data_IF_340152666753
#
_entry.id   IF_340152666753
#
_cell.length_a   1.000
_cell.length_b   1.000
_cell.length_c   1.000
_cell.angle_alpha   90.00
_cell.angle_beta   90.00
_cell.angle_gamma   90.00
#
_symmetry.space_group_name_H-M   'P 1'
#
loop_
_entity.id
_entity.type
_entity.pdbx_description
1 polymer ?
#
# COMPACT_ATOMS: atom_id res chain seq x y z
N UNK A 1 -17.78 26.97 -36.53
CA UNK A 1 -17.19 27.18 -35.30
C UNK A 1 -16.73 25.78 -34.69
N UNK A 2 -15.29 25.65 -33.89
CA UNK A 2 -14.98 24.63 -33.52
C UNK A 2 -15.36 24.41 -32.05
N UNK A 3 -16.14 23.18 -32.04
CA UNK A 3 -16.91 22.96 -30.69
C UNK A 3 -16.07 23.50 -29.54
N UNK A 4 -16.76 23.30 -28.46
CA UNK A 4 -16.05 23.94 -26.82
C UNK A 4 -15.53 22.44 -26.31
N UNK A 5 -14.23 22.47 -25.50
CA UNK A 5 -13.40 21.76 -25.50
C UNK A 5 -14.00 20.77 -24.01
N UNK A 6 -14.41 19.53 -24.49
CA UNK A 6 -14.79 18.48 -23.17
C UNK A 6 -14.01 18.50 -21.84
N UNK A 7 -13.67 19.88 -21.03
CA UNK A 7 -12.92 20.03 -19.77
C UNK A 7 -14.61 19.72 -18.59
N UNK A 8 -13.99 18.81 -17.80
CA UNK A 8 -15.23 18.70 -16.38
C UNK A 8 -16.76 18.65 -16.68
N UNK A 9 -16.62 17.32 -16.62
CA UNK A 9 -18.09 16.49 -15.94
C UNK A 9 -17.63 15.48 -15.13
N UNK A 10 -16.61 15.12 -14.44
CA UNK A 10 -16.77 13.68 -13.69
C UNK A 10 -18.25 13.74 -13.01
N UNK A 11 -19.06 12.97 -13.02
CA UNK A 11 -20.64 12.90 -11.97
C UNK A 11 -20.12 13.28 -10.74
N UNK A 12 -20.95 13.85 -9.47
CA UNK A 12 -21.10 13.81 -8.33
C UNK A 12 -20.96 12.46 -8.20
N UNK A 13 -20.09 12.38 -7.08
CA UNK A 13 -20.34 10.84 -6.27
C UNK A 13 -21.69 10.80 -5.05
N UNK A 14 -22.55 10.88 -5.86
CA UNK A 14 -24.38 11.06 -5.56
C UNK A 14 -24.27 9.30 -5.03
N UNK A 15 -24.38 9.27 -3.38
CA UNK A 15 -24.66 7.99 -2.57
C UNK A 15 -23.89 6.84 -2.76
N UNK A 16 -23.40 6.82 -3.22
CA UNK A 16 -22.10 5.14 -3.35
C UNK A 16 -21.39 5.22 -2.52
N UNK A 17 -20.52 6.52 -2.75
CA UNK A 17 -19.25 6.93 -1.86
C UNK A 17 -19.60 7.03 -0.33
N UNK A 18 -20.64 7.91 -0.26
CA UNK A 18 -20.89 7.97 1.93
C UNK A 18 -21.35 6.32 2.09
N UNK A 19 -21.81 5.41 1.33
CA UNK A 19 -22.37 4.39 2.09
C UNK A 19 -20.56 3.37 2.20
N UNK A 20 -19.61 3.72 1.35
CA UNK A 20 -18.06 3.02 1.50
C UNK A 20 -17.90 3.74 2.87
N UNK A 21 -18.25 4.73 3.21
CA UNK A 21 -16.84 5.35 4.22
C UNK A 21 -18.05 5.06 6.07
N UNK A 22 -19.34 4.65 5.62
CA UNK A 22 -20.32 4.73 6.92
C UNK A 22 -20.04 3.27 7.20
N UNK A 23 -19.89 2.46 5.84
CA UNK A 23 -19.84 0.52 6.88
C UNK A 23 -18.52 -0.31 6.17
N UNK A 24 -17.44 -0.14 5.97
CA UNK A 24 -16.41 -0.95 5.78
C UNK A 24 -16.83 -2.41 6.17
N UNK A 25 -17.61 -2.81 7.51
CA UNK A 25 -17.50 -4.15 8.06
C UNK A 25 -18.91 -4.88 7.03
N UNK A 26 -19.19 -4.48 6.41
CA UNK A 26 -20.43 -5.06 5.51
C UNK A 26 -20.25 -5.69 4.38
N UNK A 27 -19.70 -5.47 3.79
CA UNK A 27 -18.71 -5.37 2.25
C UNK A 27 -17.40 -6.59 2.72
N UNK A 28 -16.58 -6.88 3.55
CA UNK A 28 -16.00 -7.72 4.03
C UNK A 28 -16.67 -8.66 4.71
N UNK A 29 -17.76 -8.56 5.70
CA UNK A 29 -18.67 -9.81 6.13
C UNK A 29 -19.26 -10.82 4.90
N UNK A 30 -19.50 -10.27 3.79
CA UNK A 30 -20.25 -10.96 2.56
C UNK A 30 -18.84 -11.89 2.09
N UNK A 31 -18.12 -11.31 1.81
CA UNK A 31 -16.58 -12.04 1.27
C UNK A 31 -16.28 -13.44 1.80
N UNK A 32 -16.39 -12.95 3.91
CA UNK A 32 -15.76 -13.57 4.70
C UNK A 32 -16.77 -15.27 4.67
N UNK A 33 -18.10 -15.31 4.42
CA UNK A 33 -18.67 -15.98 4.49
C UNK A 33 -18.86 -17.41 3.80
N UNK A 34 -18.07 -17.35 2.62
CA UNK A 34 -18.16 -18.38 1.59
C UNK A 34 -17.26 -19.52 2.07
N UNK A 35 -16.13 -19.08 3.05
CA UNK A 35 -15.13 -19.80 3.16
C UNK A 35 -15.29 -20.67 4.21
N UNK A 36 -16.13 -20.53 5.11
CA UNK A 36 -16.38 -21.46 6.21
C UNK A 36 -16.88 -23.02 6.13
N UNK A 37 -15.65 -23.75 5.14
CA UNK A 37 -15.50 -25.28 5.54
C UNK A 37 -13.87 -25.53 5.68
N UNK A 38 -13.66 -26.23 7.22
CA UNK A 38 -12.67 -26.47 7.88
C UNK A 38 -12.21 -25.76 8.75
N UNK A 39 -11.94 -25.55 9.90
CA UNK A 39 -11.09 -25.18 10.82
C UNK A 39 -10.14 -26.18 11.91
N UNK A 40 -9.46 -27.10 10.89
CA UNK A 40 -8.41 -28.36 11.45
C UNK A 40 -7.58 -28.84 10.51
N UNK A 41 -6.37 -28.02 10.00
CA UNK A 41 -5.13 -28.04 9.49
C UNK A 41 -4.47 -27.24 8.77
N UNK A 42 -3.23 -27.19 9.73
CA UNK A 42 -2.18 -26.21 9.13
C UNK A 42 -2.23 -24.46 9.19
N UNK A 43 -2.02 -24.02 10.62
CA UNK A 43 -0.42 -23.64 10.70
C UNK A 43 0.27 -24.33 9.81
N UNK A 44 0.61 -23.16 8.51
CA UNK A 44 2.12 -23.08 8.26
C UNK A 44 2.73 -21.48 7.63
N UNK A 45 3.49 -20.85 8.23
CA UNK A 45 4.11 -19.93 7.74
C UNK A 45 4.51 -20.15 6.60
N UNK A 46 4.12 -19.55 5.49
CA UNK A 46 4.96 -19.22 3.72
C UNK A 46 5.10 -18.01 3.56
N UNK A 47 5.93 -16.93 4.64
CA UNK A 47 6.64 -15.92 3.68
C UNK A 47 7.51 -16.57 2.76
N UNK A 48 6.59 -16.09 1.43
CA UNK A 48 7.74 -16.61 0.31
C UNK A 48 7.57 -15.22 -0.30
N UNK A 49 7.77 -14.28 0.21
CA UNK A 49 8.22 -13.06 -1.29
C UNK A 49 9.54 -13.59 -1.73
N UNK A 50 9.51 -13.56 -2.82
CA UNK A 50 10.20 -14.53 -4.02
C UNK A 50 11.83 -13.95 -3.89
N UNK A 51 13.24 -14.42 -3.38
CA UNK A 51 14.33 -14.40 -3.73
C UNK A 51 14.83 -14.32 -5.07
N UNK A 52 15.38 -12.46 -5.35
CA UNK A 52 15.60 -12.29 -6.76
C UNK A 52 16.40 -13.33 -6.73
N UNK A 53 17.77 -13.69 -7.55
CA UNK A 53 18.68 -13.98 -7.99
C UNK A 53 19.80 -12.56 -8.49
N UNK A 54 20.79 -12.76 -7.53
CA UNK A 54 21.72 -11.72 -7.19
C UNK A 54 23.07 -11.82 -8.36
N UNK A 55 23.01 -10.64 -8.73
CA UNK A 55 24.58 -10.51 -8.96
C UNK A 55 25.35 -10.27 -8.01
N UNK A 56 26.19 -10.80 -8.10
CA UNK A 56 27.62 -10.82 -7.11
C UNK A 56 28.32 -9.75 -6.68
N UNK A 57 27.57 -8.62 -6.58
CA UNK A 57 28.14 -6.82 -6.81
C UNK A 57 27.58 -6.18 -5.51
N UNK A 58 25.97 -6.26 -5.14
CA UNK A 58 25.42 -5.55 -4.60
C UNK A 58 23.96 -6.00 -4.10
N UNK A 59 23.97 -7.02 -3.41
CA UNK A 59 22.75 -7.99 -2.98
C UNK A 59 22.41 -6.68 -1.96
N UNK A 60 21.08 -6.55 -2.18
CA UNK A 60 20.72 -5.60 -1.48
C UNK A 60 20.20 -6.42 -0.32
N UNK A 61 20.29 -6.43 1.03
CA UNK A 61 20.29 -6.96 2.40
C UNK A 61 18.69 -6.27 2.97
N UNK A 62 17.56 -7.37 2.98
CA UNK A 62 16.21 -7.35 3.22
C UNK A 62 16.20 -7.06 4.71
N UNK A 63 16.12 -6.07 5.33
CA UNK A 63 16.21 -5.49 6.95
C UNK A 63 14.49 -6.02 7.50
N UNK A 64 13.52 -6.04 6.63
CA UNK A 64 12.10 -5.86 6.86
C UNK A 64 11.49 -7.26 7.60
N UNK A 65 12.31 -8.30 7.73
CA UNK A 65 11.65 -9.47 8.63
C UNK A 65 12.25 -8.80 10.13
N UNK A 66 13.60 -8.43 10.07
CA UNK A 66 14.04 -8.19 11.28
C UNK A 66 13.15 -7.17 11.70
N UNK A 67 13.13 -5.95 10.81
CA UNK A 67 11.79 -4.86 11.56
C UNK A 67 10.86 -5.01 11.92
N UNK A 68 10.12 -6.38 11.71
CA UNK A 68 8.62 -6.18 12.13
C UNK A 68 8.91 -7.16 13.13
N UNK A 69 9.95 -7.81 13.35
CA UNK A 69 10.13 -8.69 14.70
C UNK A 69 10.43 -7.53 15.62
N UNK A 70 11.14 -6.52 15.31
CA UNK A 70 11.83 -5.97 16.87
C UNK A 70 10.64 -4.38 16.77
N UNK A 71 9.62 -4.31 15.89
CA UNK A 71 9.07 -3.13 15.73
C UNK A 71 7.29 -3.69 15.88
N UNK A 72 7.26 -4.82 15.22
CA UNK A 72 5.72 -5.48 15.17
C UNK A 72 5.09 -4.91 13.71
N UNK A 73 4.32 -5.49 13.31
CA UNK A 73 3.45 -5.17 12.21
C UNK A 73 3.39 -3.55 12.00
N UNK A 74 2.75 -3.01 12.87
CA UNK A 74 1.75 -1.94 12.71
C UNK A 74 2.73 -0.97 12.94
N UNK A 75 3.83 -1.60 13.86
CA UNK A 75 4.93 -0.03 14.14
C UNK A 75 5.98 -0.08 13.07
N UNK A 76 6.13 -1.35 12.37
CA UNK A 76 6.84 -1.37 10.97
C UNK A 76 6.51 -0.44 9.71
N UNK A 77 5.25 -0.56 9.66
CA UNK A 77 4.11 0.45 8.65
C UNK A 77 3.92 1.92 9.30
N UNK A 78 4.42 1.81 10.60
CA UNK A 78 4.44 3.37 10.82
C UNK A 78 5.54 4.18 10.36
N UNK A 79 6.73 3.29 10.48
CA UNK A 79 7.88 3.82 10.08
C UNK A 79 8.27 4.03 8.88
N UNK A 80 7.51 3.09 7.65
CA UNK A 80 7.73 3.04 6.44
C UNK A 80 6.85 4.28 6.04
N UNK A 81 5.54 4.51 6.61
CA UNK A 81 4.59 5.61 6.24
C UNK A 81 5.46 6.82 7.00
N UNK A 82 6.73 7.31 7.84
CA UNK A 82 7.09 7.92 7.96
C UNK A 82 8.46 8.59 7.21
N UNK A 83 8.97 7.29 6.85
CA UNK A 83 9.87 7.51 5.92
C UNK A 83 9.05 7.66 4.15
N UNK A 84 7.96 7.41 3.88
CA UNK A 84 7.37 7.71 2.78
C UNK A 84 7.13 9.31 2.86
N UNK A 85 6.48 9.45 3.97
CA UNK A 85 6.00 11.21 4.01
C UNK A 85 7.02 12.23 3.89
N UNK A 86 8.85 11.53 4.33
CA UNK A 86 9.90 12.54 3.87
C UNK A 86 10.37 12.56 2.86
N UNK A 87 9.63 11.15 1.68
CA UNK A 87 10.78 11.12 0.60
C UNK A 87 9.35 11.61 -0.11
N UNK A 88 8.20 11.79 -0.18
CA UNK A 88 7.11 11.74 -1.21
C UNK A 88 7.67 13.83 -1.49
N UNK A 89 6.82 13.93 -2.83
CA UNK A 89 6.18 15.32 -3.27
C UNK A 89 5.25 16.09 -2.26
N UNK A 90 5.36 17.03 -1.85
CA UNK A 90 4.17 17.49 -0.97
C UNK A 90 2.48 17.62 -1.66
N UNK A 91 2.66 18.05 -2.89
CA UNK A 91 1.75 18.63 -3.36
C UNK A 91 1.02 17.25 -4.29
N UNK A 92 1.68 16.19 -4.74
CA UNK A 92 1.37 15.15 -5.55
C UNK A 92 1.17 13.90 -5.04
N UNK A 93 1.76 13.66 -3.72
CA UNK A 93 1.39 12.60 -2.76
C UNK A 93 2.26 11.78 -3.02
N UNK A 94 3.22 11.27 -3.87
CA UNK A 94 3.85 10.55 -4.01
C UNK A 94 5.39 10.95 -4.40
N UNK A 95 6.35 10.03 -4.14
CA UNK A 95 7.87 10.06 -4.43
C UNK A 95 8.12 10.27 -6.07
N UNK A 96 8.39 11.89 -6.60
CA UNK A 96 9.11 11.94 -7.50
C UNK A 96 10.53 11.88 -7.67
N UNK A 97 11.26 11.62 -8.63
CA UNK A 97 12.52 11.96 -8.81
C UNK A 97 13.35 13.13 -8.43
N UNK A 98 12.76 14.31 -8.49
CA UNK A 98 12.53 15.95 -7.89
C UNK A 98 12.95 15.44 -6.16
N UNK A 99 11.80 15.25 -5.52
CA UNK A 99 11.59 15.00 -4.08
C UNK A 99 12.57 14.15 -3.45
N UNK A 100 12.65 13.02 -3.98
CA UNK A 100 13.71 11.54 -3.90
C UNK A 100 15.00 12.53 -3.74
N UNK A 101 15.76 13.34 -4.73
CA UNK A 101 16.98 13.68 -5.49
C UNK A 101 17.17 14.59 -4.35
N UNK A 102 16.12 15.52 -3.84
CA UNK A 102 16.81 16.72 -2.85
C UNK A 102 16.59 16.05 -1.01
N UNK A 103 15.52 15.16 -1.13
CA UNK A 103 15.48 14.54 0.44
C UNK A 103 16.77 12.97 0.70
N UNK A 104 16.74 12.23 -0.37
CA UNK A 104 17.74 11.21 -0.09
C UNK A 104 19.42 11.81 -0.50
N UNK A 105 19.97 12.97 -0.44
CA UNK A 105 21.65 13.73 -0.44
C UNK A 105 21.77 12.96 -1.40
N UNK A 106 20.81 12.84 -2.70
CA UNK A 106 21.56 12.38 -3.71
C UNK A 106 21.65 13.62 -4.97
#
# INVERSE_FOLDING_TARGET
DPDPPLSSQLPPPSSIFLLYISHPPIAFSLLAKTHFLNPSVALCNSSTMASTKTNPGSDFEDYLPLMAEKLGGEGLVGELCKGFQLLKDGDKGVITFESLKKNAGL
#
